data_IF_850644498027
#
_entry.id   IF_850644498027
#
_cell.length_a   1.000
_cell.length_b   1.000
_cell.length_c   1.000
_cell.angle_alpha   90.00
_cell.angle_beta   90.00
_cell.angle_gamma   90.00
#
_symmetry.space_group_name_H-M   'P 1'
#
loop_
_entity.id
_entity.type
_entity.pdbx_description
1 polymer ?
#
# COMPACT_ATOMS: atom_id res chain seq x y z
N UNK A 1 -7.82 -69.96 45.88
CA UNK A 1 -9.19 -68.74 46.52
C UNK A 1 -9.03 -67.62 46.20
N UNK A 2 -10.42 -66.83 45.74
CA UNK A 2 -11.04 -65.36 46.44
C UNK A 2 -9.35 -64.34 45.77
N UNK A 3 -10.03 -63.16 44.98
CA UNK A 3 -11.54 -62.97 44.66
C UNK A 3 -11.18 -61.74 43.29
N UNK A 4 -11.79 -61.94 42.37
CA UNK A 4 -12.10 -60.36 41.59
C UNK A 4 -12.63 -59.30 42.27
N UNK A 5 -11.53 -58.30 42.07
CA UNK A 5 -12.33 -56.60 42.00
C UNK A 5 -11.67 -56.01 40.97
N UNK A 6 -12.94 -55.85 39.88
CA UNK A 6 -13.37 -54.98 39.08
C UNK A 6 -12.77 -53.34 39.44
N UNK A 7 -12.13 -52.50 39.05
CA UNK A 7 -12.64 -50.98 38.59
C UNK A 7 -12.46 -50.59 37.05
N UNK A 8 -13.78 -49.57 37.28
CA UNK A 8 -14.54 -49.24 36.46
C UNK A 8 -13.80 -48.14 35.37
N UNK A 9 -13.95 -48.25 34.23
CA UNK A 9 -13.63 -46.98 33.53
C UNK A 9 -14.07 -45.94 33.60
N UNK A 10 -13.12 -44.14 33.84
CA UNK A 10 -13.88 -43.77 33.39
C UNK A 10 -13.72 -42.79 31.98
N UNK A 11 -14.44 -43.31 31.44
CA UNK A 11 -14.36 -42.12 30.11
C UNK A 11 -14.89 -40.94 30.39
N UNK A 12 -13.39 -40.23 30.34
CA UNK A 12 -13.36 -38.32 30.12
C UNK A 12 -13.91 -38.19 28.57
N UNK A 13 -15.22 -37.25 28.81
CA UNK A 13 -15.79 -37.35 27.35
C UNK A 13 -14.88 -35.41 27.26
N UNK A 14 -14.23 -35.39 26.55
CA UNK A 14 -13.32 -34.02 25.75
C UNK A 14 -14.39 -33.58 24.75
N UNK A 15 -15.39 -32.73 25.29
CA UNK A 15 -16.23 -31.88 24.65
C UNK A 15 -15.30 -31.11 23.48
N UNK A 16 -14.84 -30.49 22.96
CA UNK A 16 -13.92 -30.05 21.78
C UNK A 16 -15.09 -29.02 21.78
N UNK A 17 -15.63 -28.02 22.54
CA UNK A 17 -15.75 -26.80 21.50
C UNK A 17 -15.39 -26.16 20.66
N UNK A 18 -16.06 -26.50 19.30
CA UNK A 18 -16.55 -25.87 18.30
C UNK A 18 -16.40 -24.44 18.42
N UNK A 19 -15.55 -23.87 18.42
CA UNK A 19 -14.85 -22.48 18.63
C UNK A 19 -15.95 -22.07 17.27
N UNK A 20 -17.37 -21.86 16.90
CA UNK A 20 -17.67 -21.12 16.05
C UNK A 20 -17.20 -19.83 15.77
N UNK A 21 -16.46 -19.57 14.70
CA UNK A 21 -15.82 -18.39 14.03
C UNK A 21 -17.21 -17.92 13.50
N UNK A 22 -17.78 -16.80 14.19
CA UNK A 22 -18.66 -16.11 13.44
C UNK A 22 -18.04 -15.43 12.14
N UNK A 23 -18.08 -15.55 10.84
CA UNK A 23 -17.63 -14.89 10.18
C UNK A 23 -19.23 -13.60 9.82
N UNK A 24 -18.15 -12.80 10.45
CA UNK A 24 -19.69 -11.73 9.96
C UNK A 24 -19.30 -11.60 8.97
N UNK A 25 -20.16 -12.17 8.00
CA UNK A 25 -20.20 -11.82 6.30
C UNK A 25 -20.24 -9.62 5.90
N UNK A 26 -19.30 -9.49 6.06
CA UNK A 26 -19.02 -8.19 5.82
C UNK A 26 -19.71 -8.20 4.16
N UNK A 27 -20.72 -7.15 4.14
CA UNK A 27 -20.69 -7.14 2.59
C UNK A 27 -19.35 -6.57 1.58
N UNK A 28 -18.70 -7.54 0.56
CA UNK A 28 -17.49 -7.00 0.27
C UNK A 28 -17.58 -5.30 0.12
N UNK A 29 -17.28 -4.60 0.60
CA UNK A 29 -17.07 -3.44 0.49
C UNK A 29 -16.84 -3.13 -0.61
N UNK A 30 -17.36 -2.32 -1.54
CA UNK A 30 -17.54 -2.08 -3.35
C UNK A 30 -16.39 -0.93 -2.99
N UNK A 31 -15.76 -1.42 -4.15
CA UNK A 31 -14.71 0.07 -4.75
C UNK A 31 -14.91 1.05 -4.89
N UNK A 32 -14.16 2.17 -3.58
CA UNK A 32 -14.81 3.69 -4.20
C UNK A 32 -13.26 4.15 -4.51
N UNK A 33 -13.73 5.47 -5.57
CA UNK A 33 -12.85 5.96 -6.34
C UNK A 33 -12.35 7.08 -5.73
N UNK A 34 -11.34 7.44 -5.18
CA UNK A 34 -10.38 8.35 -4.62
C UNK A 34 -10.38 9.55 -6.02
N UNK A 35 -10.40 10.64 -5.90
CA UNK A 35 -10.28 12.03 -6.24
C UNK A 35 -9.79 12.92 -6.09
N UNK A 36 -8.45 13.83 -6.49
CA UNK A 36 -8.28 15.05 -5.59
C UNK A 36 -7.34 15.93 -6.95
N UNK A 37 -7.92 17.21 -6.66
CA UNK A 37 -6.96 18.13 -7.71
C UNK A 37 -5.64 18.59 -7.11
N UNK A 38 -5.66 18.27 -5.92
CA UNK A 38 -3.94 18.61 -5.09
C UNK A 38 -3.29 17.23 -5.50
N UNK A 39 -3.16 16.26 -6.42
CA UNK A 39 -2.17 15.50 -7.20
C UNK A 39 -3.06 15.55 -8.48
N UNK A 40 -1.51 14.97 -9.72
CA UNK A 40 -1.82 14.78 -10.80
C UNK A 40 -3.15 14.17 -11.47
N UNK A 41 -4.35 14.80 -12.47
CA UNK A 41 -5.34 14.24 -12.41
C UNK A 41 -5.26 12.80 -13.46
N UNK A 42 -6.40 11.46 -13.47
CA UNK A 42 -6.36 10.39 -14.26
C UNK A 42 -5.88 10.99 -15.70
N UNK A 43 -4.96 10.64 -16.84
CA UNK A 43 -5.01 10.70 -17.94
C UNK A 43 -5.18 9.57 -19.12
N UNK A 44 -6.10 8.80 -18.02
CA UNK A 44 -6.83 7.49 -19.21
C UNK A 44 -7.96 6.65 -18.18
N UNK A 45 -7.96 5.59 -18.61
CA UNK A 45 -9.25 4.93 -17.89
C UNK A 45 -8.41 4.39 -16.77
N UNK A 46 -8.13 5.16 -15.41
CA UNK A 46 -7.82 4.41 -14.42
C UNK A 46 -8.30 5.74 -13.10
N UNK A 47 -8.40 5.25 -11.71
CA UNK A 47 -8.49 6.56 -10.72
C UNK A 47 -6.79 6.69 -10.37
N UNK A 48 -7.04 7.53 -9.77
CA UNK A 48 -5.96 7.85 -8.48
C UNK A 48 -5.88 7.33 -7.73
N UNK A 49 -6.76 6.61 -6.87
CA UNK A 49 -6.86 5.80 -6.03
C UNK A 49 -7.67 4.69 -6.24
N UNK A 50 -8.06 3.74 -5.31
CA UNK A 50 -8.93 2.91 -5.13
C UNK A 50 -9.03 2.68 -3.92
N UNK A 51 -10.41 2.87 -2.47
CA UNK A 51 -10.57 2.00 -1.46
C UNK A 51 -11.18 0.80 -1.36
N UNK A 52 -10.93 -0.27 -1.20
CA UNK A 52 -11.49 -1.40 -0.89
C UNK A 52 -10.85 -2.18 -0.06
N UNK A 53 -11.82 -3.29 0.90
CA UNK A 53 -11.53 -3.67 1.80
C UNK A 53 -11.00 -3.32 3.01
N UNK A 54 -10.61 -2.27 3.30
CA UNK A 54 -9.82 -1.31 4.22
C UNK A 54 -8.82 -0.66 4.03
N UNK A 55 -8.49 -0.69 2.63
CA UNK A 55 -7.02 -0.82 1.94
C UNK A 55 -7.05 0.64 0.98
N UNK A 56 -6.46 1.64 0.79
CA UNK A 56 -6.19 2.05 -0.50
C UNK A 56 -5.14 1.59 -1.56
N UNK A 57 -5.73 1.96 -2.80
CA UNK A 57 -4.84 1.23 -3.57
C UNK A 57 -4.52 2.89 -4.33
N UNK A 58 -3.12 2.85 -4.27
CA UNK A 58 -2.59 4.37 -4.95
C UNK A 58 -2.17 4.04 -6.56
N UNK A 59 -2.88 4.38 -7.35
CA UNK A 59 -1.89 4.39 -8.94
C UNK A 59 -0.44 4.79 -8.66
N UNK A 60 0.36 4.49 -9.92
CA UNK A 60 1.75 4.75 -9.85
C UNK A 60 1.63 6.10 -9.87
N UNK A 61 2.62 7.10 -9.25
CA UNK A 61 2.90 8.85 -9.48
C UNK A 61 3.61 9.33 -10.33
N UNK A 62 3.71 9.76 -10.84
CA UNK A 62 5.02 10.74 -11.59
C UNK A 62 5.01 12.16 -11.04
N UNK A 63 6.53 12.36 -11.35
CA UNK A 63 6.79 13.72 -10.93
C UNK A 63 6.08 14.72 -12.13
N UNK A 64 4.68 14.90 -12.02
CA UNK A 64 4.16 16.30 -12.31
C UNK A 64 3.53 17.02 -11.10
N UNK A 65 3.92 18.43 -11.15
CA UNK A 65 2.94 19.39 -10.71
C UNK A 65 1.38 19.51 -10.51
N UNK A 66 0.66 19.47 -9.75
CA UNK A 66 -0.94 19.52 -9.92
C UNK A 66 -1.51 20.83 -10.17
N UNK A 67 -0.88 21.94 -9.65
CA UNK A 67 -0.84 23.26 -10.07
C UNK A 67 -0.72 23.72 -11.44
N UNK A 68 -0.05 23.16 -11.88
CA UNK A 68 0.74 23.60 -13.57
C UNK A 68 0.29 22.40 -14.62
N UNK A 69 0.01 20.91 -14.17
CA UNK A 69 0.10 20.58 -15.01
C UNK A 69 1.56 20.04 -15.44
N UNK A 70 2.30 20.70 -15.63
CA UNK A 70 3.81 20.58 -16.28
C UNK A 70 4.88 19.47 -15.04
N UNK A 71 5.09 18.52 -15.84
CA UNK A 71 6.31 17.82 -15.14
C UNK A 71 7.59 18.35 -14.60
N UNK A 72 7.93 17.65 -13.91
CA UNK A 72 9.17 18.59 -13.26
C UNK A 72 9.86 17.70 -13.84
N UNK A 73 11.39 18.31 -14.65
CA UNK A 73 12.06 17.35 -15.54
C UNK A 73 13.82 17.47 -14.46
N UNK A 74 13.77 17.95 -13.37
CA UNK A 74 14.66 18.30 -12.31
C UNK A 74 15.50 16.57 -12.43
N UNK A 75 16.32 16.96 -11.07
CA UNK A 75 17.04 15.50 -10.62
C UNK A 75 16.12 14.33 -10.18
N UNK A 76 16.37 13.27 -10.13
CA UNK A 76 15.97 12.55 -9.33
C UNK A 76 15.57 12.65 -7.78
N UNK A 77 16.30 13.33 -7.62
CA UNK A 77 15.79 13.80 -6.19
C UNK A 77 14.56 14.55 -5.89
N UNK A 78 14.56 15.64 -6.86
CA UNK A 78 13.47 16.65 -7.31
C UNK A 78 11.99 15.93 -7.41
N UNK A 79 12.29 14.91 -8.75
CA UNK A 79 11.47 14.10 -9.26
C UNK A 79 10.45 13.35 -8.24
N UNK A 80 11.60 12.60 -7.18
CA UNK A 80 10.82 12.02 -6.24
C UNK A 80 10.71 12.45 -5.04
N UNK A 81 11.01 13.89 -5.43
CA UNK A 81 9.78 14.68 -4.06
C UNK A 81 8.90 14.58 -4.26
N UNK A 82 8.66 15.74 -5.80
CA UNK A 82 7.63 15.48 -6.14
C UNK A 82 6.20 14.06 -6.62
N UNK A 83 6.96 13.23 -6.52
CA UNK A 83 6.11 11.98 -6.35
C UNK A 83 6.35 11.74 -5.27
N UNK A 84 6.45 11.66 -4.15
CA UNK A 84 5.82 11.67 -2.56
C UNK A 84 4.87 12.79 -2.32
N UNK A 85 4.70 13.98 -2.42
CA UNK A 85 4.06 15.07 -2.20
C UNK A 85 2.85 14.91 -3.27
N UNK A 86 2.99 14.14 -4.46
CA UNK A 86 1.50 13.82 -5.35
C UNK A 86 0.95 12.45 -4.53
N UNK A 87 1.42 11.50 -3.66
CA UNK A 87 1.17 9.95 -2.64
C UNK A 87 0.12 10.82 -1.87
N UNK A 88 1.05 11.80 -0.84
CA UNK A 88 0.04 12.21 0.07
C UNK A 88 -0.81 12.22 0.09
N UNK A 89 -0.94 13.76 -1.22
CA UNK A 89 -2.26 14.52 -1.66
C UNK A 89 -3.50 13.38 -2.08
N UNK A 90 -3.24 12.34 -2.68
CA UNK A 90 -4.19 11.18 -3.00
C UNK A 90 -4.54 10.28 -1.53
N UNK A 91 -3.70 9.88 -0.74
CA UNK A 91 -3.59 9.08 0.29
C UNK A 91 -4.82 9.95 0.99
N UNK A 92 -4.34 11.32 1.24
CA UNK A 92 -5.08 12.50 2.21
C UNK A 92 -6.55 12.56 1.78
N UNK A 93 -6.79 12.33 0.59
CA UNK A 93 -8.12 12.29 0.17
C UNK A 93 -8.91 11.33 -0.05
N UNK A 94 -7.99 10.26 0.34
CA UNK A 94 -8.77 8.81 0.47
C UNK A 94 -9.05 8.64 2.17
N UNK A 95 -8.59 9.76 2.64
CA UNK A 95 -8.37 8.86 4.47
C UNK A 95 -7.28 8.55 5.59
N UNK A 96 -6.17 8.53 4.47
CA UNK A 96 -5.20 7.98 4.64
C UNK A 96 -3.77 8.89 5.02
N UNK A 97 -2.53 8.26 5.34
CA UNK A 97 -1.10 9.05 5.40
C UNK A 97 -0.29 8.25 5.13
N UNK A 98 0.81 8.85 4.10
CA UNK A 98 2.06 8.47 3.94
C UNK A 98 2.43 7.37 5.44
N UNK A 99 2.43 7.50 6.52
CA UNK A 99 2.73 6.56 7.69
C UNK A 99 1.88 5.66 7.81
N UNK A 100 0.63 5.32 6.95
CA UNK A 100 -0.01 4.46 6.65
C UNK A 100 0.47 3.43 5.57
N UNK A 101 0.95 4.04 5.24
CA UNK A 101 1.66 3.23 3.81
C UNK A 101 2.19 1.58 4.10
N UNK A 102 2.07 0.77 3.65
CA UNK A 102 2.29 -0.64 4.10
C UNK A 102 3.20 -1.59 2.88
N UNK A 103 2.72 -0.78 1.75
CA UNK A 103 3.55 -1.36 0.84
C UNK A 103 3.62 -0.20 -0.44
N UNK A 104 4.87 0.09 -0.93
CA UNK A 104 5.34 0.59 -2.50
C UNK A 104 5.66 -0.54 -3.73
N UNK A 105 5.83 0.07 -4.63
CA UNK A 105 7.05 -0.18 -5.71
C UNK A 105 7.24 1.13 -6.25
N UNK A 106 8.82 1.17 -6.21
CA UNK A 106 9.40 1.78 -6.83
C UNK A 106 9.84 1.70 -8.22
N UNK A 107 9.36 2.05 -9.42
CA UNK A 107 9.97 1.76 -10.64
C UNK A 107 10.92 3.05 -11.24
N UNK A 108 11.90 2.80 -11.31
CA UNK A 108 12.67 3.66 -12.36
C UNK A 108 13.52 3.70 -13.16
N UNK A 109 13.69 4.67 -13.80
CA UNK A 109 14.58 4.42 -15.20
C UNK A 109 16.09 3.88 -15.55
N UNK A 110 16.75 4.41 -14.36
CA UNK A 110 17.81 3.59 -14.03
C UNK A 110 18.03 3.15 -12.72
N UNK A 111 18.86 2.11 -12.20
CA UNK A 111 19.68 1.64 -11.08
C UNK A 111 20.54 2.53 -10.51
N UNK A 112 21.50 3.15 -11.44
CA UNK A 112 22.57 3.91 -10.99
C UNK A 112 22.05 5.65 -9.87
N UNK A 113 20.69 5.39 -10.19
CA UNK A 113 19.91 6.51 -9.69
C UNK A 113 19.44 6.06 -8.31
N UNK A 114 19.63 4.83 -7.96
CA UNK A 114 18.99 4.25 -6.70
C UNK A 114 19.26 4.74 -5.34
N UNK A 115 20.18 4.86 -5.55
CA UNK A 115 21.25 5.86 -3.92
C UNK A 115 20.53 6.71 -3.55
N UNK A 116 20.60 7.77 -4.86
CA UNK A 116 20.30 9.55 -4.37
C UNK A 116 18.22 9.49 -4.42
N UNK A 117 17.89 8.48 -5.34
CA UNK A 117 16.34 7.95 -4.62
C UNK A 117 16.07 8.19 -3.16
N UNK A 118 16.60 6.78 -3.10
CA UNK A 118 16.87 6.14 -1.38
C UNK A 118 16.78 7.29 -0.63
N UNK A 119 17.83 7.87 -0.47
CA UNK A 119 18.29 9.27 0.31
C UNK A 119 16.54 10.20 0.87
N UNK A 120 16.10 10.28 -0.70
CA UNK A 120 14.59 11.41 -0.74
C UNK A 120 13.43 10.77 -0.40
N UNK A 121 13.82 9.12 -0.64
CA UNK A 121 12.34 8.36 -0.43
C UNK A 121 12.15 8.03 1.10
N UNK A 122 13.89 8.06 2.00
CA UNK A 122 13.22 7.36 3.58
C UNK A 122 13.24 8.74 4.52
N UNK A 123 12.88 10.40 3.51
CA UNK A 123 12.50 11.30 4.40
C UNK A 123 10.91 11.36 4.00
N UNK A 124 10.20 10.79 3.45
CA UNK A 124 8.73 10.82 3.55
C UNK A 124 8.24 9.81 3.95
N UNK A 125 8.91 8.77 4.46
CA UNK A 125 8.69 7.97 5.51
C UNK A 125 9.20 7.62 6.59
N UNK A 126 8.56 6.80 7.84
CA UNK A 126 9.10 7.27 9.18
C UNK A 126 8.90 5.49 9.51
N UNK A 127 9.67 5.21 10.28
CA UNK A 127 10.18 3.51 10.86
C UNK A 127 8.92 3.18 11.56
N UNK A 128 7.94 1.92 11.58
CA UNK A 128 8.56 0.68 10.69
C UNK A 128 8.01 1.34 9.13
N UNK A 129 9.55 1.06 8.28
CA UNK A 129 9.00 1.45 6.85
C UNK A 129 8.10 0.65 6.10
N UNK A 130 7.88 0.76 5.06
CA UNK A 130 6.61 -0.04 4.03
C UNK A 130 7.47 -1.60 3.71
N UNK A 131 7.11 -2.15 3.42
CA UNK A 131 7.59 -3.12 2.63
C UNK A 131 7.94 -2.15 1.41
N UNK A 132 9.01 -2.52 0.59
CA UNK A 132 8.98 -2.07 -1.02
C UNK A 132 9.90 -3.15 -1.83
N UNK A 133 9.46 -2.97 -3.57
CA UNK A 133 10.30 -3.53 -4.06
C UNK A 133 10.82 -2.39 -5.03
N UNK A 134 12.00 -2.11 -5.29
CA UNK A 134 12.30 -1.31 -6.10
C UNK A 134 12.74 -2.24 -7.67
N UNK A 135 12.67 -1.31 -8.97
CA UNK A 135 13.14 -2.40 -10.37
C UNK A 135 13.46 -1.27 -10.92
N UNK A 136 14.37 -1.18 -12.04
CA UNK A 136 14.60 -0.47 -12.86
C UNK A 136 13.81 -0.83 -14.54
N UNK A 137 12.87 0.00 -15.23
CA UNK A 137 11.98 -0.68 -16.03
C UNK A 137 12.75 -0.14 -17.50
N UNK A 138 12.03 -0.80 -18.22
CA UNK A 138 12.91 -0.13 -19.72
C UNK A 138 12.47 0.85 -20.44
N UNK A 139 10.95 1.35 -19.88
CA UNK A 139 10.31 3.37 -19.75
C UNK A 139 9.44 3.62 -18.90
N UNK A 140 9.57 4.48 -18.16
CA UNK A 140 8.25 5.04 -17.48
C UNK A 140 7.53 6.16 -18.68
N UNK A 141 6.42 6.37 -18.73
CA UNK A 141 5.48 7.62 -18.82
C UNK A 141 6.05 8.79 -18.72
N UNK A 142 6.02 9.60 -20.11
CA UNK A 142 6.23 10.87 -20.18
C UNK A 142 8.22 10.85 -19.95
N UNK A 143 9.20 9.67 -19.85
CA UNK A 143 10.12 9.73 -19.92
C UNK A 143 10.93 10.07 -18.57
N UNK A 144 9.93 10.24 -17.24
CA UNK A 144 10.06 10.26 -15.99
C UNK A 144 11.40 9.60 -15.66
N UNK A 145 11.86 9.63 -14.33
CA UNK A 145 13.37 9.37 -13.67
C UNK A 145 12.47 8.04 -13.05
N UNK A 146 11.94 8.15 -12.06
CA UNK A 146 10.96 7.35 -11.13
C UNK A 146 9.50 7.62 -11.10
N UNK A 147 8.92 6.41 -11.06
CA UNK A 147 7.67 6.76 -10.58
C UNK A 147 7.31 5.67 -9.26
N UNK A 148 6.17 5.94 -8.36
CA UNK A 148 5.69 5.18 -7.27
C UNK A 148 4.49 5.04 -6.90
N UNK A 149 4.05 3.68 -6.86
CA UNK A 149 2.94 3.38 -6.32
C UNK A 149 3.00 2.74 -5.21
N UNK A 150 1.31 2.83 -4.11
CA UNK A 150 1.68 2.81 -2.77
C UNK A 150 0.30 1.54 -2.34
N UNK A 151 0.20 0.89 -1.32
CA UNK A 151 -1.02 0.21 -0.64
C UNK A 151 -0.74 1.18 0.79
N UNK A 152 -1.94 1.28 1.19
CA UNK A 152 -2.02 2.40 2.64
C UNK A 152 -3.27 1.15 3.21
N UNK A 153 -3.00 1.45 4.77
CA UNK A 153 -4.70 1.46 5.49
C UNK A 153 -5.08 2.23 5.70
N UNK A 154 -6.38 2.32 6.02
CA UNK A 154 -7.35 3.59 5.92
C UNK A 154 -6.95 3.69 7.84
N UNK A 155 -7.80 4.75 8.31
CA UNK A 155 -8.39 4.95 9.48
C UNK A 155 -8.75 4.25 9.95
#
# INVERSE_FOLDING_TARGET
MKRREALGGLAGLAVFGRAALSRTGGKLDTKKEVKTDRAPKAIGPYSQAIVAGGLVYVSGQIPIDPATGELNTGTIEDQTRQVLKNLAAVLEAAGSSLDKVVKTTVFLQSMDEFGRMNQVYGEGFTAPFPARATVQVARLPRDVRVEIEAVAVLN
#
